data_IF_261968562190
#
_entry.id   IF_261968562190
#
_cell.length_a   1.000
_cell.length_b   1.000
_cell.length_c   1.000
_cell.angle_alpha   90.00
_cell.angle_beta   90.00
_cell.angle_gamma   90.00
#
_symmetry.space_group_name_H-M   'P 1'
#
loop_
_entity.id
_entity.type
_entity.pdbx_description
1 polymer ?
#
# COMPACT_ATOMS: atom_id res chain seq x y z
N UNK A 1 -1.31 -3.06 11.10
CA UNK A 1 -0.48 -3.14 10.94
C UNK A 1 0.83 -2.23 11.24
N UNK A 2 0.56 -1.42 9.87
CA UNK A 2 1.35 -0.06 10.46
C UNK A 2 1.57 0.91 11.43
N UNK A 3 0.16 1.03 12.22
CA UNK A 3 0.53 1.23 13.65
C UNK A 3 1.37 0.61 14.53
N UNK A 4 1.78 -0.88 14.62
CA UNK A 4 2.31 -1.81 14.91
C UNK A 4 3.81 -1.83 14.82
N UNK A 5 4.46 -1.64 13.37
CA UNK A 5 5.49 -1.17 12.88
C UNK A 5 6.13 0.06 13.07
N UNK A 6 5.08 1.15 13.23
CA UNK A 6 5.39 2.28 13.58
C UNK A 6 5.87 1.86 15.27
N UNK A 7 5.30 1.52 15.88
CA UNK A 7 5.63 1.18 17.26
C UNK A 7 7.44 0.73 17.59
N UNK A 8 7.69 -0.63 16.40
CA UNK A 8 8.50 -1.32 16.74
C UNK A 8 9.72 -0.19 16.14
N UNK A 9 9.68 1.14 15.25
CA UNK A 9 10.66 1.56 14.83
C UNK A 9 10.63 2.68 15.71
N UNK A 10 10.07 3.08 16.48
CA UNK A 10 10.02 4.52 17.69
C UNK A 10 10.88 3.51 18.68
N UNK A 11 10.88 2.61 18.50
CA UNK A 11 11.94 1.33 19.98
C UNK A 11 13.32 1.18 18.93
N UNK A 12 13.28 1.36 17.81
CA UNK A 12 14.46 1.62 17.02
C UNK A 12 14.54 -0.37 16.80
N UNK A 13 13.39 -0.96 16.43
CA UNK A 13 13.51 -2.25 16.28
C UNK A 13 12.85 -1.94 14.43
N UNK A 14 13.43 -3.03 13.93
CA UNK A 14 12.94 -3.40 12.15
C UNK A 14 12.94 -4.32 12.02
N UNK A 15 11.48 -4.96 11.66
CA UNK A 15 10.59 -6.17 11.51
C UNK A 15 11.88 -7.07 10.45
N UNK A 16 12.13 -6.33 9.16
CA UNK A 16 12.77 -7.05 8.18
C UNK A 16 12.46 -8.45 7.65
N UNK A 17 10.62 -8.60 8.04
CA UNK A 17 10.41 -9.76 7.19
C UNK A 17 8.66 -10.03 7.26
N UNK A 18 8.04 -8.50 7.22
CA UNK A 18 6.70 -8.48 6.81
C UNK A 18 6.13 -8.77 5.78
N UNK A 19 5.31 -9.80 6.24
CA UNK A 19 4.41 -10.74 5.17
C UNK A 19 3.22 -11.01 5.53
N UNK A 20 2.16 -11.75 4.66
CA UNK A 20 0.68 -12.36 5.92
C UNK A 20 1.07 -12.74 6.47
N UNK A 21 1.60 -14.33 6.75
CA UNK A 21 2.02 -15.22 7.19
C UNK A 21 2.16 -14.76 8.93
N UNK A 22 3.08 -13.41 9.39
CA UNK A 22 3.12 -12.78 10.31
C UNK A 22 2.01 -11.25 10.32
N UNK A 23 0.83 -11.93 10.13
CA UNK A 23 -0.26 -10.96 10.47
C UNK A 23 -1.59 -12.01 10.40
N UNK A 24 -1.74 -11.74 11.72
CA UNK A 24 -2.68 -12.37 12.83
C UNK A 24 -3.90 -11.58 12.96
N UNK A 25 -4.79 -11.74 13.00
CA UNK A 25 -5.93 -10.71 13.14
C UNK A 25 -7.00 -11.93 14.11
N UNK A 26 -7.02 -11.39 15.40
CA UNK A 26 -8.00 -12.53 16.30
C UNK A 26 -9.54 -11.83 15.93
N UNK A 27 -10.12 -12.43 17.18
CA UNK A 27 -11.28 -12.48 17.26
C UNK A 27 -12.28 -11.29 16.81
N UNK A 28 -11.80 -10.03 17.92
CA UNK A 28 -12.28 -8.75 17.93
C UNK A 28 -11.69 -8.19 17.13
N UNK A 29 -11.23 -8.84 15.66
CA UNK A 29 -10.61 -7.24 14.16
C UNK A 29 -9.72 -6.99 14.52
N UNK A 30 -8.47 -6.99 15.66
CA UNK A 30 -7.39 -6.28 15.99
C UNK A 30 -6.39 -7.00 15.23
N UNK A 31 -5.20 -6.55 14.67
CA UNK A 31 -4.39 -7.05 13.81
C UNK A 31 -3.04 -7.23 14.59
N UNK A 32 -2.16 -8.33 14.73
CA UNK A 32 -1.30 -8.52 15.93
C UNK A 32 -0.36 -8.96 15.07
N UNK A 33 1.33 -8.57 15.00
CA UNK A 33 2.63 -8.72 14.00
C UNK A 33 3.60 -9.85 15.07
N UNK A 34 3.21 -10.53 14.47
CA UNK A 34 4.22 -11.64 14.69
C UNK A 34 5.97 -11.68 14.27
N UNK A 35 6.47 -12.84 15.21
CA UNK A 35 8.30 -12.85 14.91
C UNK A 35 8.81 -11.47 14.23
N UNK A 36 8.87 -10.40 14.78
CA UNK A 36 10.38 -10.06 14.54
C UNK A 36 11.64 -10.39 13.87
N UNK A 37 12.20 -10.36 13.16
CA UNK A 37 12.86 -10.93 12.09
C UNK A 37 14.45 -11.13 12.79
N UNK A 38 14.65 -11.39 14.76
CA UNK A 38 15.70 -11.35 15.09
C UNK A 38 16.55 -12.21 14.90
N UNK A 39 16.20 -13.48 14.41
CA UNK A 39 16.55 -14.69 14.08
C UNK A 39 17.61 -14.51 12.85
N UNK A 40 17.26 -13.41 11.59
CA UNK A 40 17.55 -13.07 10.76
C UNK A 40 19.27 -12.15 10.73
N UNK A 41 19.17 -11.57 12.10
CA UNK A 41 20.54 -11.21 12.42
C UNK A 41 21.04 -12.13 12.83
N UNK A 42 20.50 -13.02 13.62
CA UNK A 42 22.02 -14.26 14.24
C UNK A 42 22.34 -14.62 12.86
N UNK A 43 21.89 -14.67 12.17
CA UNK A 43 22.01 -15.68 10.65
C UNK A 43 23.00 -14.67 9.78
N UNK A 44 22.75 -13.61 9.84
CA UNK A 44 23.91 -12.75 8.87
C UNK A 44 25.32 -13.03 9.61
N UNK A 45 25.15 -13.34 10.87
CA UNK A 45 26.57 -13.60 11.31
C UNK A 45 27.06 -15.26 10.97
N UNK A 46 26.44 -15.88 10.44
CA UNK A 46 27.07 -17.36 9.81
C UNK A 46 26.33 -17.88 8.40
N UNK A 47 26.85 -17.50 7.56
CA UNK A 47 27.21 -17.54 6.49
C UNK A 47 26.63 -18.75 5.93
N UNK A 48 25.08 -19.78 6.36
CA UNK A 48 23.97 -21.10 5.92
C UNK A 48 23.13 -20.41 5.29
N UNK A 49 22.96 -20.35 3.78
CA UNK A 49 21.81 -20.39 3.55
C UNK A 49 21.23 -21.65 3.50
N UNK A 50 20.00 -21.79 4.78
CA UNK A 50 19.36 -22.45 4.94
C UNK A 50 17.70 -22.62 4.09
N UNK A 51 17.38 -23.56 3.70
CA UNK A 51 15.92 -23.68 2.67
C UNK A 51 15.14 -22.50 3.28
N UNK A 52 14.73 -22.41 4.30
CA UNK A 52 13.57 -21.28 4.79
C UNK A 52 14.32 -19.62 4.42
N UNK A 53 15.94 -19.66 4.55
CA UNK A 53 15.72 -18.30 3.35
C UNK A 53 15.45 -17.95 2.29
N UNK A 54 14.91 -19.13 1.02
CA UNK A 54 14.17 -19.07 0.07
C UNK A 54 12.76 -18.91 0.13
N UNK A 55 12.07 -19.37 1.38
CA UNK A 55 10.88 -19.20 1.25
C UNK A 55 10.33 -17.41 1.90
N UNK A 56 11.04 -16.63 1.86
CA UNK A 56 11.00 -15.34 2.37
C UNK A 56 10.99 -14.12 1.26
N UNK A 57 11.56 -14.68 0.29
CA UNK A 57 11.95 -13.66 -0.58
C UNK A 57 11.19 -12.33 -1.52
N UNK A 58 9.58 -13.74 -1.24
CA UNK A 58 8.46 -12.87 -2.20
C UNK A 58 8.10 -11.46 -1.95
N UNK A 59 8.78 -10.90 -0.64
CA UNK A 59 7.83 -10.02 0.19
C UNK A 59 9.67 -8.53 -0.09
N UNK A 60 10.54 -9.43 -0.06
CA UNK A 60 12.05 -9.01 0.33
C UNK A 60 12.06 -7.69 -0.60
N UNK A 61 12.88 -6.95 0.23
CA UNK A 61 13.06 -5.21 -0.65
C UNK A 61 14.63 -5.80 -1.41
N UNK A 62 14.72 -4.45 -2.20
CA UNK A 62 16.01 -4.86 -3.37
C UNK A 62 16.97 -4.77 -1.94
N UNK A 63 17.15 -3.53 -1.50
CA UNK A 63 18.52 -3.91 -0.02
C UNK A 63 18.35 -4.98 0.20
N UNK A 64 17.30 -5.91 0.78
CA UNK A 64 17.53 -7.20 1.43
C UNK A 64 18.25 -8.14 0.48
N UNK A 65 17.65 -8.26 -0.99
CA UNK A 65 18.52 -9.09 -2.17
C UNK A 65 19.64 -8.73 -2.63
N UNK A 66 20.08 -7.27 -2.57
CA UNK A 66 21.42 -7.05 -2.86
C UNK A 66 22.61 -6.85 -1.21
N UNK A 67 21.99 -7.01 -0.25
CA UNK A 67 22.58 -7.26 0.83
C UNK A 67 23.61 -6.26 1.38
N UNK A 68 22.19 -5.05 1.33
CA UNK A 68 23.14 -3.40 1.26
C UNK A 68 22.25 -2.99 2.87
N UNK A 69 22.25 -2.07 3.19
CA UNK A 69 21.93 -1.90 4.58
C UNK A 69 20.53 -1.74 4.95
N UNK A 70 20.02 -2.52 5.82
CA UNK A 70 19.13 -2.70 6.31
C UNK A 70 18.11 -1.48 7.05
N UNK A 71 17.43 -0.87 7.00
CA UNK A 71 17.05 0.29 7.58
C UNK A 71 15.38 0.51 7.78
N UNK A 72 14.28 1.62 8.77
CA UNK A 72 13.15 1.43 8.59
C UNK A 72 12.35 1.20 6.90
N UNK A 73 12.84 1.60 6.10
CA UNK A 73 12.46 1.89 4.93
C UNK A 73 12.12 0.74 3.99
N UNK A 74 12.71 -0.33 4.84
CA UNK A 74 12.73 -2.07 4.36
C UNK A 74 11.40 -2.37 4.88
N UNK A 75 11.20 -2.60 5.85
CA UNK A 75 9.45 -2.66 6.34
C UNK A 75 8.46 -1.59 5.69
N UNK A 76 8.82 -0.36 5.10
CA UNK A 76 7.69 0.17 4.16
C UNK A 76 7.66 -0.13 2.92
N UNK A 77 8.34 -1.07 2.35
CA UNK A 77 8.69 -1.64 1.60
C UNK A 77 7.50 -2.97 1.15
N UNK A 78 7.88 -3.68 2.76
CA UNK A 78 7.55 -4.74 2.85
C UNK A 78 5.92 -4.46 2.86
N UNK A 79 5.56 -3.88 3.84
CA UNK A 79 3.95 -2.87 3.64
C UNK A 79 3.50 -2.36 2.42
N UNK A 80 4.51 -1.90 1.76
CA UNK A 80 3.73 -1.62 0.05
C UNK A 80 2.90 -3.05 -0.76
N UNK A 81 4.46 -4.15 -0.80
CA UNK A 81 4.06 -5.19 -1.40
C UNK A 81 2.80 -6.07 -0.55
N UNK A 82 2.90 -5.85 0.69
CA UNK A 82 1.33 -6.74 1.50
C UNK A 82 0.27 -5.77 1.20
N UNK A 83 0.38 -4.50 0.81
CA UNK A 83 -1.15 -3.46 1.21
C UNK A 83 -1.35 -3.98 -0.48
N UNK A 84 -0.62 -3.51 -1.88
CA UNK A 84 -0.73 -3.97 -3.27
C UNK A 84 -1.74 -5.34 -3.39
N UNK A 85 -1.17 -6.35 -2.53
CA UNK A 85 -1.82 -7.79 -2.43
C UNK A 85 -2.73 -7.89 -2.27
N UNK A 86 -3.40 -7.20 -0.58
CA UNK A 86 -4.16 -7.38 -0.14
C UNK A 86 -5.34 -6.24 -0.97
N UNK A 87 -5.11 -5.41 -1.96
CA UNK A 87 -6.31 -4.38 -2.30
C UNK A 87 -6.38 -5.26 -3.55
N UNK A 88 -5.24 -5.67 -4.37
CA UNK A 88 -5.43 -5.98 -5.90
C UNK A 88 -5.75 -7.46 -5.93
N UNK A 89 -5.05 -8.11 -5.05
CA UNK A 89 -4.77 -9.93 -5.23
C UNK A 89 -3.55 -10.04 -5.86
N UNK A 90 -2.67 -8.96 -6.16
CA UNK A 90 -1.29 -9.96 -7.42
C UNK A 90 -0.46 -8.82 -6.37
N UNK A 91 0.57 -9.93 -6.68
CA UNK A 91 2.05 -9.32 -6.49
C UNK A 91 2.33 -8.26 -7.42
N UNK A 92 2.82 -7.29 -6.56
CA UNK A 92 3.30 -5.61 -7.45
C UNK A 92 4.29 -6.14 -8.70
N UNK A 93 5.23 -7.15 -8.41
CA UNK A 93 6.23 -7.33 -9.57
C UNK A 93 6.26 -8.67 -9.91
N UNK A 94 5.13 -9.19 -9.88
CA UNK A 94 4.63 -10.74 -10.19
C UNK A 94 5.58 -11.86 -10.05
N UNK A 95 6.08 -11.36 -8.67
CA UNK A 95 7.24 -12.34 -8.11
C UNK A 95 6.18 -13.59 -7.08
N UNK A 96 6.55 -14.80 -7.23
CA UNK A 96 5.97 -16.03 -6.65
C UNK A 96 7.10 -16.56 -5.38
N UNK A 97 6.61 -17.74 -4.45
CA UNK A 97 7.76 -17.85 -4.12
C UNK A 97 8.66 -18.99 -4.88
N UNK A 98 8.71 -19.13 -6.30
CA UNK A 98 9.04 -20.59 -6.96
C UNK A 98 10.41 -19.48 -7.82
N UNK A 99 9.92 -17.97 -7.71
CA UNK A 99 10.54 -17.51 -8.72
C UNK A 99 12.11 -17.26 -7.91
N UNK A 100 13.19 -17.88 -8.85
CA UNK A 100 14.58 -17.65 -8.24
C UNK A 100 15.49 -15.82 -7.91
N UNK A 101 15.53 -15.93 -7.23
CA UNK A 101 16.48 -14.40 -6.22
C UNK A 101 17.41 -13.28 -7.83
N UNK A 102 17.86 -14.06 -8.71
CA UNK A 102 18.07 -13.61 -9.88
C UNK A 102 17.01 -13.00 -10.74
N UNK A 103 16.22 -13.52 -10.81
CA UNK A 103 14.96 -13.14 -11.49
C UNK A 103 14.13 -12.13 -10.71
N UNK A 104 13.96 -12.26 -9.69
CA UNK A 104 13.57 -11.05 -8.65
C UNK A 104 14.08 -9.85 -8.79
N UNK A 105 15.65 -10.06 -8.93
CA UNK A 105 16.28 -8.67 -8.79
C UNK A 105 15.71 -8.10 -10.17
N UNK A 106 15.82 -9.01 -11.46
CA UNK A 106 14.93 -8.15 -12.99
C UNK A 106 13.89 -7.72 -12.51
N UNK A 107 13.14 -8.05 -12.13
CA UNK A 107 11.60 -7.58 -11.71
C UNK A 107 11.49 -6.73 -11.17
N UNK A 108 12.53 -6.22 -10.02
CA UNK A 108 12.61 -5.21 -9.05
C UNK A 108 12.97 -4.02 -9.79
N UNK A 109 13.58 -4.18 -11.03
CA UNK A 109 14.51 -3.03 -11.95
C UNK A 109 13.05 -2.66 -12.58
N UNK A 110 11.75 -2.71 -12.32
CA UNK A 110 10.64 -2.59 -13.38
C UNK A 110 9.57 -1.67 -12.47
N UNK A 111 9.07 -0.63 -13.07
CA UNK A 111 8.23 -0.36 -12.14
C UNK A 111 7.19 -1.30 -11.40
N UNK A 112 6.48 -1.47 -10.37
CA UNK A 112 5.71 -1.56 -10.02
C UNK A 112 4.44 -1.66 -11.01
N UNK A 113 3.79 -3.01 -11.19
CA UNK A 113 2.29 -3.01 -11.72
C UNK A 113 1.48 -2.00 -10.72
N UNK A 114 0.72 -1.15 -11.37
CA UNK A 114 -0.48 -0.01 -11.15
C UNK A 114 -1.56 -1.16 -10.43
N UNK A 115 -1.40 -0.60 -9.10
CA UNK A 115 -2.22 -1.07 -8.58
C UNK A 115 -4.36 -0.89 -8.93
N UNK A 116 -4.32 -0.16 -9.87
CA UNK A 116 -5.96 -0.06 -10.48
C UNK A 116 -5.56 -1.23 -11.75
N UNK A 117 -4.73 -1.49 -12.39
CA UNK A 117 -4.62 -2.23 -13.56
C UNK A 117 -4.40 -3.89 -13.09
N UNK A 118 -3.71 -3.98 -12.25
CA UNK A 118 -3.31 -5.29 -11.08
C UNK A 118 -5.05 -5.82 -10.95
N UNK A 119 -5.80 -5.01 -9.81
CA UNK A 119 -7.03 -4.60 -9.56
C UNK A 119 -8.11 -4.99 -11.28
N UNK A 120 -7.79 -4.43 -12.19
CA UNK A 120 -9.24 -4.79 -13.12
C UNK A 120 -8.62 -6.37 -13.95
N UNK A 121 -7.21 -6.71 -13.43
CA UNK A 121 -7.27 -8.28 -13.79
C UNK A 121 -7.51 -9.58 -12.50
N UNK A 122 -8.10 -8.96 -11.71
CA UNK A 122 -8.75 -9.78 -11.13
C UNK A 122 -10.03 -10.60 -10.97
N UNK A 123 -10.41 -12.07 -10.45
CA UNK A 123 -11.54 -12.73 -11.09
C UNK A 123 -12.77 -11.53 -10.27
N UNK A 124 -14.11 -12.17 -10.63
CA UNK A 124 -14.97 -11.42 -9.67
C UNK A 124 -15.11 -11.95 -8.32
N UNK A 125 -14.96 -13.15 -8.38
CA UNK A 125 -14.73 -13.35 -6.88
C UNK A 125 -13.37 -13.27 -5.67
N UNK A 126 -12.39 -12.47 -6.75
CA UNK A 126 -11.13 -12.01 -5.75
C UNK A 126 -11.80 -10.33 -6.06
N UNK A 127 -12.64 -9.73 -6.62
CA UNK A 127 -12.76 -8.41 -6.34
C UNK A 127 -14.42 -8.15 -5.52
N UNK A 128 -14.88 -9.38 -5.37
CA UNK A 128 -15.95 -9.45 -4.16
C UNK A 128 -15.44 -9.79 -2.89
N UNK A 129 -14.51 -10.68 -2.52
CA UNK A 129 -14.00 -10.60 -1.52
C UNK A 129 -13.12 -9.38 -0.70
N UNK A 130 -12.32 -7.85 -1.80
CA UNK A 130 -12.56 -6.69 -1.51
C UNK A 130 -13.13 -5.78 -1.94
N UNK A 131 -14.44 -6.14 -1.45
CA UNK A 131 -15.25 -5.17 -1.67
C UNK A 131 -15.73 -4.37 -3.00
N UNK A 132 -15.09 -5.04 -4.09
CA UNK A 132 -15.70 -4.50 -5.26
C UNK A 132 -16.85 -5.41 -5.71
N UNK A 133 -17.87 -4.90 -6.53
CA UNK A 133 -18.80 -5.96 -7.33
C UNK A 133 -18.22 -6.03 -8.34
N UNK A 134 -17.15 -6.07 -9.36
CA UNK A 134 -16.52 -5.95 -10.38
C UNK A 134 -14.98 -5.79 -10.46
N UNK A 135 -14.14 -6.65 -10.83
CA UNK A 135 -12.83 -6.09 -11.30
C UNK A 135 -12.80 -4.29 -11.51
N UNK A 136 -14.07 -4.26 -12.19
CA UNK A 136 -13.74 -2.84 -13.11
C UNK A 136 -14.17 -1.70 -12.17
N UNK A 137 -14.98 -2.22 -10.90
CA UNK A 137 -15.74 -1.41 -9.78
C UNK A 137 -14.27 -1.48 -8.67
N UNK A 138 -13.87 -2.10 -8.38
CA UNK A 138 -12.39 -2.31 -7.45
C UNK A 138 -11.54 -1.81 -8.05
N UNK A 139 -11.10 -1.89 -9.09
CA UNK A 139 -10.19 -0.95 -10.01
C UNK A 139 -10.23 0.73 -9.92
N UNK A 140 -11.46 1.24 -9.88
CA UNK A 140 -12.13 2.46 -9.62
C UNK A 140 -11.88 2.75 -8.49
N UNK A 141 -12.08 2.13 -7.40
CA UNK A 141 -12.51 2.29 -6.10
C UNK A 141 -10.91 2.87 -5.60
N UNK A 142 -10.01 1.85 -6.13
CA UNK A 142 -8.46 1.89 -5.91
C UNK A 142 -7.73 3.38 -6.69
N UNK A 143 -8.49 3.95 -7.11
CA UNK A 143 -7.60 5.10 -7.55
C UNK A 143 -7.32 6.25 -7.22
N UNK A 144 -6.52 6.90 -7.22
CA UNK A 144 -6.03 8.43 -6.63
C UNK A 144 -5.19 7.85 -5.53
N UNK A 145 -5.71 8.58 -4.79
CA UNK A 145 -4.30 8.79 -3.40
C UNK A 145 -4.00 7.27 -3.13
N UNK A 146 -4.90 6.37 -2.32
CA UNK A 146 -4.52 5.34 -1.82
C UNK A 146 -3.27 4.58 -3.10
N UNK A 147 -3.56 3.98 -4.48
CA UNK A 147 -2.79 3.99 -5.25
C UNK A 147 -0.91 4.45 -5.19
N UNK A 148 -1.54 5.92 -5.14
CA UNK A 148 -0.32 7.12 -4.77
C UNK A 148 0.86 6.47 -3.72
N UNK A 149 0.20 6.10 -2.11
CA UNK A 149 0.13 5.55 -1.28
C UNK A 149 1.07 4.45 -0.94
N UNK A 150 0.51 3.70 -1.71
CA UNK A 150 0.96 2.03 -1.80
C UNK A 150 2.48 2.14 -3.26
N UNK A 151 2.42 3.09 -4.27
CA UNK A 151 3.53 3.32 -5.43
C UNK A 151 4.60 3.99 -4.29
N UNK A 152 4.60 4.86 -3.21
CA UNK A 152 5.42 5.79 -2.70
C UNK A 152 6.57 4.69 -1.88
N UNK A 153 5.64 3.50 -1.46
CA UNK A 153 6.36 2.57 -0.58
C UNK A 153 6.96 1.66 -1.42
N UNK A 154 6.79 1.68 -2.53
CA UNK A 154 6.84 0.30 -3.71
C UNK A 154 8.68 1.14 -4.33
N UNK A 155 8.90 2.45 -4.01
CA UNK A 155 10.35 3.30 -4.66
C UNK A 155 11.58 2.24 -4.56
N UNK A 156 12.14 1.60 -5.44
CA UNK A 156 13.03 0.96 -5.45
C UNK A 156 14.42 1.88 -4.34
N UNK A 157 14.40 3.15 -4.54
CA UNK A 157 15.72 4.15 -3.93
C UNK A 157 15.06 3.85 -2.17
N UNK A 158 15.31 3.20 -1.15
CA UNK A 158 14.65 3.40 0.13
C UNK A 158 14.43 4.99 0.32
N UNK A 159 15.31 6.12 -0.03
CA UNK A 159 15.56 7.59 0.84
C UNK A 159 14.41 8.18 -0.17
N UNK A 160 13.47 7.56 -1.34
CA UNK A 160 12.55 8.28 -1.89
C UNK A 160 11.22 7.64 -1.62
N UNK A 161 11.18 6.31 -0.63
CA UNK A 161 10.07 6.06 0.17
C UNK A 161 9.65 6.94 1.20
N UNK A 162 8.61 6.51 1.79
CA UNK A 162 8.23 7.64 3.42
C UNK A 162 9.05 7.48 4.10
N UNK A 163 9.77 8.84 4.61
CA UNK A 163 10.19 9.26 5.50
C UNK A 163 10.05 8.37 6.85
N UNK A 164 9.04 8.02 7.50
CA UNK A 164 8.58 7.17 8.38
C UNK A 164 7.40 6.30 8.40
N UNK A 165 7.08 5.10 9.00
CA UNK A 165 6.19 4.44 9.24
C UNK A 165 5.01 5.18 10.08
N UNK A 166 5.50 6.65 10.64
CA UNK A 166 4.20 7.98 11.30
C UNK A 166 3.57 8.24 9.66
N UNK A 167 4.44 8.98 8.84
CA UNK A 167 4.05 9.84 8.04
C UNK A 167 3.33 8.51 7.33
N UNK A 168 3.51 7.46 6.75
CA UNK A 168 2.81 6.21 5.94
C UNK A 168 1.23 5.91 6.92
N UNK A 169 1.11 6.28 7.89
CA UNK A 169 0.10 5.57 8.83
C UNK A 169 -0.74 7.01 8.50
N UNK A 170 -0.17 7.91 8.99
CA UNK A 170 -0.98 9.40 8.93
C UNK A 170 -1.79 9.68 7.77
N UNK A 171 -1.14 9.30 6.51
CA UNK A 171 -1.69 9.24 5.23
C UNK A 171 -2.52 8.13 4.95
N UNK A 172 -2.31 7.03 4.95
CA UNK A 172 -3.58 5.84 5.29
C UNK A 172 -4.86 6.81 6.34
N UNK A 173 -4.77 7.27 7.16
CA UNK A 173 -5.79 7.83 8.14
C UNK A 173 -6.66 9.20 7.30
N UNK A 174 -5.56 9.96 6.88
CA UNK A 174 -5.78 10.84 5.55
C UNK A 174 -7.26 10.29 4.61
N UNK A 175 -6.40 9.54 4.27
CA UNK A 175 -6.92 8.60 2.99
C UNK A 175 -8.66 8.45 3.17
N UNK A 176 -8.80 7.47 4.66
CA UNK A 176 -9.94 7.08 5.19
C UNK A 176 -10.74 8.25 5.57
N UNK A 177 -9.98 9.36 6.12
CA UNK A 177 -11.00 10.32 6.37
C UNK A 177 -11.79 11.67 5.08
N UNK A 178 -11.13 11.04 4.04
CA UNK A 178 -11.21 11.41 2.87
C UNK A 178 -10.64 13.29 2.61
N UNK A 179 -8.88 13.36 3.66
CA UNK A 179 -8.37 14.49 3.73
C UNK A 179 -7.06 14.08 2.58
N UNK A 180 -6.52 14.96 1.90
CA UNK A 180 -5.48 15.32 1.62
C UNK A 180 -3.85 14.50 2.35
N UNK A 181 -3.73 13.78 1.48
CA UNK A 181 -2.55 12.95 1.75
C UNK A 181 -0.65 13.52 1.35
N UNK A 182 0.14 13.16 2.02
CA UNK A 182 1.38 14.05 2.02
C UNK A 182 2.09 13.80 0.85
N UNK A 183 2.57 12.05 0.76
CA UNK A 183 3.29 11.71 -0.27
C UNK A 183 3.21 12.73 -1.76
N UNK A 184 2.18 12.77 -2.54
CA UNK A 184 2.02 13.20 -3.66
C UNK A 184 1.59 15.20 -3.76
N UNK A 185 1.95 15.96 -4.46
CA UNK A 185 1.25 17.25 -4.24
C UNK A 185 0.31 17.27 -4.64
N UNK A 186 -1.01 17.38 -4.44
CA UNK A 186 -2.11 17.53 -4.78
C UNK A 186 -2.63 18.75 -5.80
N UNK A 187 -3.11 17.92 -7.14
CA UNK A 187 -3.58 18.86 -8.15
C UNK A 187 -5.06 19.59 -7.65
N UNK A 188 -5.66 20.84 -8.30
CA UNK A 188 -6.69 21.63 -7.61
C UNK A 188 -7.53 20.65 -8.00
N UNK A 189 -7.60 19.83 -8.92
CA UNK A 189 -8.62 18.80 -9.37
C UNK A 189 -8.91 18.03 -8.51
N UNK A 190 -7.74 17.54 -7.63
CA UNK A 190 -7.90 15.99 -6.44
C UNK A 190 -8.19 17.03 -5.19
N UNK A 191 -8.02 18.35 -4.97
CA UNK A 191 -9.11 19.06 -3.80
C UNK A 191 -9.64 19.72 -3.56
N UNK A 192 -10.36 20.03 -4.88
CA UNK A 192 -11.83 19.97 -5.11
C UNK A 192 -12.96 18.56 -5.41
N UNK A 193 -12.42 18.11 -5.73
CA UNK A 193 -12.89 16.48 -5.26
C UNK A 193 -12.96 15.67 -4.28
N UNK A 194 -12.08 15.74 -3.48
CA UNK A 194 -12.00 15.56 -1.80
C UNK A 194 -12.78 16.56 -1.32
N UNK A 195 -13.07 17.63 -1.20
CA UNK A 195 -13.92 18.55 -0.65
C UNK A 195 -15.16 18.60 -0.64
N UNK A 196 -15.99 18.00 -2.31
CA UNK A 196 -16.90 17.66 -2.75
C UNK A 196 -16.99 16.20 -1.41
N UNK A 197 -16.38 15.14 -1.88
CA UNK A 197 -16.57 14.19 -0.78
C UNK A 197 -17.21 14.73 0.47
N UNK A 198 -16.10 15.44 1.06
CA UNK A 198 -16.17 15.57 2.64
C UNK A 198 -17.68 16.31 2.58
N UNK A 199 -17.96 17.22 1.86
CA UNK A 199 -19.00 18.23 1.87
C UNK A 199 -20.65 17.54 1.02
N UNK A 200 -20.44 16.33 1.18
CA UNK A 200 -21.38 15.77 0.67
C UNK A 200 -23.47 16.86 0.25
N UNK A 201 -23.48 16.95 1.30
CA UNK A 201 -24.47 17.75 1.72
C UNK A 201 -25.03 19.53 1.28
N UNK A 202 -23.27 20.07 1.62
CA UNK A 202 -23.52 20.81 0.49
C UNK A 202 -23.14 20.55 -0.89
N UNK A 203 -22.59 20.29 -1.36
CA UNK A 203 -22.34 20.12 -2.77
C UNK A 203 -24.01 19.84 -3.32
N UNK A 204 -24.64 18.87 -3.06
CA UNK A 204 -25.66 18.86 -3.49
C UNK A 204 -26.68 20.16 -2.92
N UNK A 205 -26.98 20.87 -2.56
CA UNK A 205 -27.78 21.82 -2.35
C UNK A 205 -26.70 22.99 -2.95
N UNK A 206 -25.88 23.28 -3.53
CA UNK A 206 -25.10 23.88 -4.49
C UNK A 206 -25.78 23.51 -6.10
N UNK A 207 -25.44 22.57 -6.03
CA UNK A 207 -25.86 22.14 -6.77
C UNK A 207 -27.77 21.85 -7.48
N UNK A 208 -28.36 22.04 -6.45
CA UNK A 208 -29.79 22.46 -6.73
C UNK A 208 -30.08 23.76 -7.08
N UNK A 209 -28.95 24.77 -6.27
CA UNK A 209 -29.19 25.98 -6.51
C UNK A 209 -28.55 26.69 -8.16
N UNK A 210 -28.03 26.10 -8.26
CA UNK A 210 -27.33 26.02 -9.66
C UNK A 210 -28.21 25.29 -11.08
N UNK A 211 -28.75 24.26 -10.71
CA UNK A 211 -30.05 23.55 -11.29
C UNK A 211 -30.90 24.79 -11.42
N UNK A 212 -31.57 25.26 -9.79
CA UNK A 212 -32.72 26.38 -9.96
C UNK A 212 -32.46 27.41 -11.03
N UNK A 213 -31.64 28.02 -10.67
CA UNK A 213 -31.22 29.72 -11.44
C UNK A 213 -31.09 29.09 -12.93
N UNK A 214 -30.71 28.13 -13.40
CA UNK A 214 -30.85 27.96 -15.01
C UNK A 214 -31.90 27.34 -15.70
N UNK A 215 -32.90 26.79 -14.66
CA UNK A 215 -33.93 27.01 -15.10
C UNK A 215 -35.21 28.24 -14.83
N UNK A 216 -35.12 28.60 -14.29
CA UNK A 216 -35.61 30.08 -13.87
C UNK A 216 -35.14 31.25 -14.99
N UNK A 217 -34.03 31.12 -15.19
CA UNK A 217 -33.22 31.90 -16.62
C UNK A 217 -34.03 31.56 -17.87
N UNK A 218 -34.03 30.30 -18.02
CA UNK A 218 -34.80 29.69 -19.53
C UNK A 218 -36.24 29.80 -19.53
N UNK A 219 -36.82 30.75 -19.06
CA UNK A 219 -38.35 30.69 -18.72
C UNK A 219 -38.63 31.71 -19.05
N UNK A 220 -38.02 33.20 -18.78
CA UNK A 220 -37.76 34.38 -19.20
C UNK A 220 -37.17 34.62 -20.60
#
# INVERSE_FOLDING_TARGET
VVDAVRHAHRNLVVHRDLKPSNLLVDAEGRVKLLDFGIAKELADTRRAVTVDRALTFEYASPEQLLDAPITTATDLWQLGVVLHRLLSGAHPFGVTRETPVAHQLQQLDRDPEPLTRAASQASDEQAAHRGGHSPASLARALRGSLAQVVQACLRRDPEARYASADVLANDLRAWLDDRPISAVPLSRTDRARLWLRRNRGLATAAGIVVVALFVGTGVA
#
